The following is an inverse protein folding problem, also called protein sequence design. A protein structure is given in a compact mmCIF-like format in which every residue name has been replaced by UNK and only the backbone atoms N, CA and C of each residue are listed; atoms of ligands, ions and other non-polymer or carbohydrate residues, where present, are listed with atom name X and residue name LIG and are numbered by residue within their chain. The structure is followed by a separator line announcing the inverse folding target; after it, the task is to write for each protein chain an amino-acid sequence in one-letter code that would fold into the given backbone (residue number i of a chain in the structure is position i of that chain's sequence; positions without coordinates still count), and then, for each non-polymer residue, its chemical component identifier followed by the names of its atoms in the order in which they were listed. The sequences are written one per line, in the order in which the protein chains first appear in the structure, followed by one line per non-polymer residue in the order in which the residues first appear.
data_IF_410394011563
#
_entry.id   IF_410394011563
#
_cell.length_a   1.000
_cell.length_b   1.000
_cell.length_c   1.000
_cell.angle_alpha   90.00
_cell.angle_beta   90.00
_cell.angle_gamma   90.00
#
_symmetry.space_group_name_H-M   'P 1'
#
loop_
_entity.id
_entity.type
_entity.pdbx_description
1 polymer ?
#
# COMPACT_ATOMS: atom_id res chain seq x y z
N UNK A 1 30.99 -4.35 -35.09
CA UNK A 1 29.65 -4.66 -35.60
C UNK A 1 28.29 -4.49 -34.42
N UNK A 2 28.14 -3.50 -34.55
CA UNK A 2 26.97 -2.95 -33.40
C UNK A 2 25.76 -3.80 -33.39
N UNK A 3 24.91 -3.69 -31.98
CA UNK A 3 23.76 -4.62 -31.78
C UNK A 3 22.83 -3.67 -31.26
N UNK A 4 21.51 -3.69 -31.18
CA UNK A 4 20.54 -2.89 -30.54
C UNK A 4 19.86 -3.72 -29.48
N UNK A 5 19.81 -3.75 -28.76
CA UNK A 5 19.30 -4.30 -27.38
C UNK A 5 18.15 -3.10 -26.49
N UNK A 6 16.97 -4.23 -26.61
CA UNK A 6 16.19 -3.34 -25.49
C UNK A 6 15.96 -3.95 -24.30
N UNK A 7 16.10 -2.73 -23.07
CA UNK A 7 16.35 -2.88 -21.79
C UNK A 7 14.68 -2.67 -21.04
N UNK A 8 15.23 -3.04 -19.98
CA UNK A 8 14.20 -3.00 -19.18
C UNK A 8 13.95 -3.26 -17.68
N UNK A 9 13.89 -1.93 -17.21
CA UNK A 9 14.00 -1.95 -15.62
C UNK A 9 13.49 -2.63 -14.73
N UNK A 10 14.02 -2.81 -13.77
CA UNK A 10 13.37 -4.25 -12.80
C UNK A 10 12.00 -3.58 -12.32
N UNK A 11 10.98 -4.66 -12.18
CA UNK A 11 9.62 -3.52 -11.64
C UNK A 11 8.78 -2.67 -12.36
N UNK A 12 9.57 -2.55 -13.51
CA UNK A 12 9.08 -1.40 -14.20
C UNK A 12 8.22 -2.29 -16.04
N UNK A 13 6.95 -1.62 -16.53
CA UNK A 13 6.30 -2.46 -17.63
C UNK A 13 6.85 -2.31 -18.58
N UNK A 14 6.57 -3.25 -20.15
CA UNK A 14 7.19 -3.36 -20.88
C UNK A 14 7.13 -1.69 -22.11
N UNK A 15 6.33 -1.12 -21.75
CA UNK A 15 6.11 0.09 -22.61
C UNK A 15 6.76 1.40 -21.72
N UNK A 16 7.73 1.43 -21.08
CA UNK A 16 9.03 1.75 -20.53
C UNK A 16 10.20 0.86 -21.00
N UNK A 17 10.31 0.28 -21.89
CA UNK A 17 11.12 -0.10 -22.36
C UNK A 17 12.54 0.61 -23.21
N UNK A 18 13.51 0.08 -23.19
CA UNK A 18 14.15 1.59 -24.21
C UNK A 18 15.42 1.21 -24.80
N UNK A 19 15.50 1.00 -26.17
CA UNK A 19 16.43 0.66 -27.02
C UNK A 19 18.10 1.13 -26.47
N UNK A 20 18.98 0.76 -26.78
CA UNK A 20 20.63 0.68 -26.31
C UNK A 20 21.27 0.52 -27.60
N UNK A 21 21.82 1.10 -28.21
CA UNK A 21 22.63 0.73 -29.56
C UNK A 21 24.57 0.48 -29.14
N UNK A 22 24.73 -0.53 -29.48
CA UNK A 22 26.31 -0.85 -28.85
C UNK A 22 27.36 -1.49 -29.66
N UNK A 23 28.25 -1.32 -29.55
CA UNK A 23 29.11 -2.41 -30.37
C UNK A 23 29.04 -3.41 -29.84
N UNK A 24 29.31 -4.78 -30.51
CA UNK A 24 29.50 -6.45 -29.78
C UNK A 24 30.85 -6.61 -29.34
N UNK A 25 31.74 -6.09 -30.27
CA UNK A 25 33.29 -5.92 -28.92
C UNK A 25 33.47 -5.33 -27.36
N UNK A 26 32.24 -4.45 -27.21
CA UNK A 26 32.68 -3.75 -25.94
C UNK A 26 32.38 -4.68 -24.59
N UNK A 27 32.67 -4.00 -23.84
CA UNK A 27 32.17 -4.95 -22.68
C UNK A 27 30.71 -4.61 -21.95
N UNK A 28 30.45 -5.50 -21.06
CA UNK A 28 29.38 -5.50 -20.07
C UNK A 28 29.15 -4.26 -19.35
N UNK A 29 30.61 -3.48 -18.95
CA UNK A 29 31.09 -2.12 -18.56
C UNK A 29 30.28 -0.92 -19.39
N UNK A 30 30.47 -1.22 -20.51
CA UNK A 30 30.26 -0.05 -21.04
C UNK A 30 28.53 -0.27 -21.42
N UNK A 31 27.73 -1.19 -21.86
CA UNK A 31 26.35 -1.34 -21.63
C UNK A 31 26.18 -0.67 -20.53
N UNK A 32 26.66 -1.18 -19.61
CA UNK A 32 26.09 -0.21 -18.08
C UNK A 32 25.90 1.31 -17.99
N UNK A 33 27.46 2.03 -18.63
CA UNK A 33 26.98 3.18 -19.30
C UNK A 33 26.50 3.70 -19.82
N UNK A 34 25.87 3.12 -20.80
CA UNK A 34 25.06 3.28 -22.00
C UNK A 34 24.00 3.29 -21.73
N UNK A 35 22.98 2.17 -20.45
CA UNK A 35 21.95 2.11 -19.84
C UNK A 35 21.50 3.59 -19.01
N UNK A 36 22.86 3.62 -18.32
CA UNK A 36 22.50 4.70 -17.11
C UNK A 36 22.24 6.34 -18.07
N UNK A 37 23.36 6.39 -19.48
CA UNK A 37 23.00 7.64 -19.71
C UNK A 37 21.73 8.01 -20.95
N UNK A 38 20.98 6.84 -21.15
CA UNK A 38 19.74 6.19 -22.06
C UNK A 38 18.56 6.74 -20.50
N UNK A 39 18.63 6.57 -19.37
CA UNK A 39 18.00 7.02 -18.34
C UNK A 39 18.37 7.30 -17.03
N UNK A 40 18.81 8.88 -17.36
CA UNK A 40 19.75 9.67 -16.53
C UNK A 40 18.87 9.60 -14.87
N UNK A 41 17.55 9.86 -15.02
CA UNK A 41 16.45 10.57 -14.07
C UNK A 41 16.27 9.12 -13.41
N UNK A 42 16.53 7.82 -13.83
CA UNK A 42 16.21 6.75 -13.15
C UNK A 42 17.10 6.37 -11.99
N UNK A 43 18.54 6.52 -12.92
CA UNK A 43 19.79 6.32 -12.12
C UNK A 43 20.35 7.80 -11.46
N UNK A 44 19.41 8.80 -11.37
CA UNK A 44 20.66 9.78 -10.87
C UNK A 44 21.20 9.61 -9.67
N UNK A 45 20.66 8.70 -8.77
CA UNK A 45 22.29 8.05 -7.52
C UNK A 45 22.80 6.69 -7.56
N UNK A 46 22.76 6.16 -8.60
CA UNK A 46 23.72 4.85 -9.00
C UNK A 46 24.58 4.69 -10.03
N UNK A 47 25.55 4.69 -9.42
CA UNK A 47 26.28 4.29 -10.28
C UNK A 47 26.29 3.36 -11.30
N UNK A 48 27.03 3.30 -12.50
CA UNK A 48 26.70 2.36 -13.69
C UNK A 48 27.71 1.12 -13.58
N UNK A 49 28.37 0.98 -12.48
CA UNK A 49 29.05 -0.49 -11.70
C UNK A 49 27.88 -1.10 -10.70
N UNK A 50 26.97 -0.50 -10.03
CA UNK A 50 26.22 -1.33 -9.18
C UNK A 50 24.90 -1.67 -9.94
N UNK A 51 24.75 -1.49 -11.15
CA UNK A 51 23.55 -1.81 -12.26
C UNK A 51 23.78 -3.65 -12.16
N UNK A 52 22.73 -4.14 -12.01
CA UNK A 52 22.86 -6.00 -12.06
C UNK A 52 22.08 -5.99 -13.43
N UNK A 53 22.70 -6.08 -14.65
CA UNK A 53 22.03 -6.46 -15.45
C UNK A 53 21.85 -8.41 -16.11
N UNK A 54 20.94 -8.99 -16.30
CA UNK A 54 20.16 -10.22 -16.76
C UNK A 54 20.36 -10.14 -18.05
N UNK A 55 20.50 -11.31 -18.50
CA UNK A 55 19.97 -11.71 -19.90
C UNK A 55 18.55 -12.50 -20.01
N UNK A 56 17.62 -12.07 -20.73
CA UNK A 56 16.02 -12.65 -20.24
C UNK A 56 15.28 -12.95 -21.97
N UNK A 57 14.97 -14.02 -22.20
CA UNK A 57 14.09 -13.88 -24.06
C UNK A 57 12.43 -13.62 -23.67
N UNK A 58 12.17 -12.58 -23.11
CA UNK A 58 10.85 -12.00 -22.83
C UNK A 58 10.14 -11.53 -24.44
N UNK A 59 9.46 -12.24 -24.86
CA UNK A 59 8.43 -11.57 -25.82
C UNK A 59 7.22 -10.43 -25.88
N UNK A 60 6.96 -9.92 -26.40
CA UNK A 60 6.13 -8.25 -25.73
C UNK A 60 4.74 -9.27 -25.62
N UNK A 61 4.24 -10.65 -25.85
CA UNK A 61 3.21 -11.39 -25.74
C UNK A 61 2.98 -11.04 -24.24
N UNK A 62 3.70 -11.10 -23.51
CA UNK A 62 3.45 -10.91 -21.78
C UNK A 62 3.00 -10.05 -21.29
N UNK A 63 1.15 -10.26 -20.97
CA UNK A 63 0.92 -9.10 -20.29
C UNK A 63 1.60 -8.83 -18.78
N UNK A 64 2.36 -9.20 -18.53
CA UNK A 64 3.02 -9.14 -17.04
C UNK A 64 4.11 -10.27 -16.76
N UNK A 65 5.30 -9.27 -17.07
CA UNK A 65 6.53 -9.97 -17.50
C UNK A 65 6.91 -10.20 -15.88
N UNK A 66 7.33 -9.24 -15.24
CA UNK A 66 8.12 -9.54 -13.93
C UNK A 66 7.67 -9.62 -12.55
N UNK A 67 6.17 -10.06 -12.09
CA UNK A 67 5.79 -10.07 -10.94
C UNK A 67 6.57 -11.49 -10.55
N UNK A 68 6.54 -12.54 -11.43
CA UNK A 68 6.92 -13.73 -11.53
C UNK A 68 8.32 -14.61 -12.28
N UNK A 69 9.27 -13.84 -12.64
CA UNK A 69 10.36 -13.57 -13.24
C UNK A 69 11.69 -14.35 -11.98
N UNK A 70 11.24 -15.52 -11.97
CA UNK A 70 12.66 -16.18 -10.84
C UNK A 70 14.12 -15.77 -11.95
N UNK A 71 14.48 -15.03 -11.74
CA UNK A 71 16.06 -14.42 -11.69
C UNK A 71 16.78 -15.73 -11.69
N UNK A 72 16.70 -17.09 -10.97
CA UNK A 72 17.27 -18.18 -10.57
C UNK A 72 18.16 -19.07 -11.95
N UNK A 73 16.84 -18.67 -13.06
CA UNK A 73 17.48 -19.23 -14.12
C UNK A 73 18.05 -18.33 -15.17
N UNK A 74 18.18 -17.04 -15.11
CA UNK A 74 18.74 -15.82 -16.16
C UNK A 74 20.31 -15.72 -15.99
N UNK A 75 21.02 -15.96 -16.85
CA UNK A 75 21.96 -15.63 -17.12
C UNK A 75 22.74 -14.15 -16.76
N UNK A 76 23.36 -13.88 -15.58
CA UNK A 76 24.10 -12.74 -14.95
C UNK A 76 24.87 -12.25 -16.10
N UNK A 77 24.90 -11.22 -16.82
CA UNK A 77 25.79 -10.32 -17.51
C UNK A 77 26.94 -9.75 -16.51
N UNK A 78 28.20 -10.59 -16.37
CA UNK A 78 29.30 -10.20 -16.22
C UNK A 78 29.91 -9.46 -16.34
N UNK A 79 29.98 -8.22 -16.08
CA UNK A 79 31.20 -6.96 -16.48
C UNK A 79 32.85 -7.55 -17.13
N UNK A 80 33.13 -8.09 -17.09
CA UNK A 80 34.47 -8.90 -17.55
C UNK A 80 34.20 -8.91 -19.02
N UNK A 81 33.09 -9.90 -19.76
CA UNK A 81 32.89 -10.33 -20.58
C UNK A 81 32.35 -9.29 -22.31
N UNK A 82 32.49 -10.05 -22.71
CA UNK A 82 32.25 -9.20 -24.26
C UNK A 82 30.73 -9.09 -24.81
N UNK A 83 29.89 -8.26 -25.21
CA UNK A 83 28.53 -8.20 -24.96
C UNK A 83 27.87 -9.50 -26.15
N UNK A 84 29.42 -9.79 -26.89
CA UNK A 84 29.22 -10.57 -28.15
C UNK A 84 29.05 -12.06 -27.82
N UNK A 85 30.06 -12.11 -26.31
CA UNK A 85 29.73 -13.52 -25.90
C UNK A 85 27.75 -13.95 -25.32
N UNK A 86 27.81 -12.89 -25.05
CA UNK A 86 25.85 -13.36 -24.67
C UNK A 86 24.86 -13.12 -25.74
N UNK A 87 25.30 -12.01 -27.00
CA UNK A 87 24.78 -11.88 -28.06
C UNK A 87 25.19 -12.28 -29.03
N UNK A 88 25.34 -13.56 -29.30
CA UNK A 88 26.75 -13.97 -30.58
C UNK A 88 25.39 -13.45 -31.97
N UNK A 89 24.43 -13.92 -31.93
CA UNK A 89 24.08 -12.97 -33.40
C UNK A 89 22.90 -11.96 -32.74
N UNK A 90 22.08 -11.47 -33.79
CA UNK A 90 20.83 -10.75 -33.55
C UNK A 90 20.17 -11.05 -32.47
N UNK A 91 19.60 -10.41 -31.54
CA UNK A 91 18.67 -10.99 -31.06
C UNK A 91 17.53 -10.77 -31.44
N UNK A 92 16.02 -11.64 -31.08
CA UNK A 92 14.46 -11.61 -32.01
C UNK A 92 14.42 -9.87 -31.87
N UNK A 93 13.50 -9.82 -32.81
CA UNK A 93 13.04 -8.00 -32.73
C UNK A 93 11.91 -8.41 -31.82
N UNK A 94 11.46 -7.01 -31.16
CA UNK A 94 10.45 -7.00 -30.27
C UNK A 94 10.13 -7.91 -29.00
N UNK A 95 11.57 -7.97 -28.53
CA UNK A 95 11.56 -8.55 -27.54
C UNK A 95 12.18 -7.99 -26.75
N UNK A 96 12.28 -7.60 -25.24
CA UNK A 96 13.48 -7.56 -24.05
C UNK A 96 14.30 -8.65 -23.96
N UNK A 97 15.25 -8.07 -23.91
CA UNK A 97 16.78 -8.44 -24.24
C UNK A 97 17.85 -8.54 -22.59
N UNK A 98 17.52 -7.87 -21.96
CA UNK A 98 18.11 -6.89 -20.57
C UNK A 98 17.02 -6.66 -19.75
N UNK A 99 17.05 -7.16 -18.45
CA UNK A 99 16.74 -6.41 -17.33
C UNK A 99 17.60 -6.13 -16.67
N UNK A 100 17.52 -4.46 -16.54
CA UNK A 100 18.16 -3.66 -15.53
C UNK A 100 17.52 -3.75 -14.11
N UNK A 101 18.47 -4.60 -13.05
CA UNK A 101 18.11 -4.63 -11.86
C UNK A 101 19.16 -3.15 -11.16
N UNK A 102 18.49 -2.21 -10.65
CA UNK A 102 19.41 -1.29 -9.77
C UNK A 102 19.58 -1.91 -8.59
N UNK A 103 20.87 -1.27 -7.51
CA UNK A 103 20.86 -2.06 -6.44
C UNK A 103 19.79 -1.69 -5.35
N UNK A 104 19.61 -2.63 -4.69
CA UNK A 104 18.42 -2.91 -3.54
C UNK A 104 19.21 -1.90 -3.03
N UNK A 105 18.52 -0.21 -2.95
CA UNK A 105 18.81 0.49 -2.09
C UNK A 105 18.93 0.13 -0.60
N UNK A 106 20.28 0.20 -0.15
CA UNK A 106 20.93 0.00 0.97
C UNK A 106 20.43 1.01 1.79
N UNK A 107 19.74 0.82 2.57
CA UNK A 107 18.52 1.78 3.39
C UNK A 107 19.77 3.18 4.17
N UNK A 108 19.45 4.12 3.77
CA UNK A 108 19.85 5.13 4.16
C UNK A 108 19.90 5.62 5.67
N UNK A 109 20.97 5.83 6.70
CA UNK A 109 20.55 6.06 7.97
C UNK A 109 18.86 6.75 8.25
N UNK A 110 18.65 7.69 6.61
CA UNK A 110 17.54 8.31 7.08
C UNK A 110 15.60 7.41 6.94
N UNK A 111 16.47 6.41 6.06
CA UNK A 111 15.01 5.01 6.07
C UNK A 111 14.88 4.73 6.92
N UNK A 112 16.11 4.19 7.72
CA UNK A 112 16.12 2.97 8.87
C UNK A 112 15.46 3.97 9.98
N UNK A 113 15.84 5.32 10.08
CA UNK A 113 14.76 6.39 10.72
C UNK A 113 13.86 6.47 10.93
N UNK A 114 12.99 6.86 9.67
CA UNK A 114 12.07 6.69 9.23
C UNK A 114 10.85 5.70 9.20
N UNK A 115 11.79 3.98 9.15
CA UNK A 115 11.26 3.02 9.29
C UNK A 115 10.77 2.59 10.87
N UNK A 116 11.87 3.24 11.94
CA UNK A 116 11.68 3.15 13.18
C UNK A 116 10.60 4.32 13.28
N UNK A 117 10.48 5.60 13.11
CA UNK A 117 9.62 6.28 13.46
C UNK A 117 8.57 5.77 13.37
N UNK A 118 7.80 5.21 11.64
CA UNK A 118 6.60 4.55 11.21
C UNK A 118 6.50 3.33 12.36
N UNK A 119 7.36 2.30 12.56
CA UNK A 119 6.92 1.43 13.75
C UNK A 119 6.65 2.13 14.95
N UNK A 120 7.09 2.78 15.70
CA UNK A 120 6.61 3.65 17.04
C UNK A 120 5.26 3.87 16.79
N UNK A 121 5.21 4.69 15.80
CA UNK A 121 3.94 5.30 15.40
C UNK A 121 2.78 4.79 15.22
N UNK A 122 2.95 3.41 14.97
CA UNK A 122 1.96 1.59 14.71
C UNK A 122 1.76 1.34 15.90
N UNK A 123 2.69 1.50 17.03
CA UNK A 123 2.69 1.02 18.14
C UNK A 123 1.72 1.69 19.13
N UNK A 124 2.32 2.69 19.15
CA UNK A 124 1.21 4.35 19.51
C UNK A 124 0.08 3.92 19.33
N UNK A 125 -0.61 4.16 18.20
CA UNK A 125 -1.45 3.64 17.41
C UNK A 125 -2.53 2.60 17.68
N UNK A 126 -2.03 1.90 18.24
CA UNK A 126 -2.59 -0.11 18.70
C UNK A 126 -2.92 0.13 20.24
N UNK A 127 -2.27 0.67 20.89
CA UNK A 127 -2.32 1.13 22.64
C UNK A 127 -3.63 1.86 22.58
N UNK A 128 -4.12 2.55 21.62
CA UNK A 128 -5.70 3.26 21.27
C UNK A 128 -6.58 2.10 21.10
N UNK A 129 -6.09 1.59 20.68
CA UNK A 129 -7.72 0.47 20.35
C UNK A 129 -7.96 0.03 21.68
N UNK A 130 -9.56 -0.12 21.70
CA UNK A 130 -10.33 0.00 23.06
C UNK A 130 -11.34 -1.05 22.44
N UNK A 131 -11.83 -2.51 23.50
CA UNK A 131 -12.99 -3.27 22.74
C UNK A 131 -14.04 -2.64 24.20
N UNK A 132 -15.24 -2.72 23.47
CA UNK A 132 -16.50 -1.73 23.92
C UNK A 132 -17.38 -2.81 24.29
N UNK A 133 -18.20 -2.91 25.07
CA UNK A 133 -19.63 -3.46 24.97
C UNK A 133 -20.89 -2.75 24.76
N UNK A 134 -21.10 -2.95 23.64
CA UNK A 134 -22.49 -1.56 23.28
C UNK A 134 -23.42 -2.56 23.05
N UNK A 135 -24.75 -1.78 23.69
CA UNK A 135 -25.92 -2.33 23.79
C UNK A 135 -26.90 -1.51 22.64
N UNK A 136 -27.12 -2.31 21.93
CA UNK A 136 -28.47 -1.35 20.93
C UNK A 136 -29.94 -1.45 20.78
N UNK A 137 -30.05 -0.85 21.39
CA UNK A 137 -31.91 -1.00 22.02
C UNK A 137 -32.92 -0.50 20.44
N UNK A 138 -34.03 -1.40 20.27
CA UNK A 138 -34.66 -2.05 21.70
C UNK A 138 -33.88 -3.62 21.52
N UNK A 139 -32.90 -4.17 21.29
CA UNK A 139 -32.20 -5.15 21.38
C UNK A 139 -31.62 -5.23 22.76
N UNK A 140 -31.40 -5.78 23.18
CA UNK A 140 -30.76 -5.79 24.48
C UNK A 140 -29.41 -7.07 24.81
N UNK A 141 -28.67 -7.61 23.24
CA UNK A 141 -27.54 -8.61 24.05
C UNK A 141 -26.53 -7.71 23.21
N UNK A 142 -25.53 -7.12 24.83
CA UNK A 142 -24.16 -6.16 23.76
C UNK A 142 -23.78 -7.27 22.80
N UNK A 143 -22.85 -6.28 22.47
CA UNK A 143 -21.78 -7.11 21.40
C UNK A 143 -20.63 -6.20 21.78
N UNK A 144 -19.45 -6.91 21.34
CA UNK A 144 -17.99 -6.25 21.71
C UNK A 144 -17.75 -5.65 20.10
N UNK A 145 -17.30 -4.15 20.50
CA UNK A 145 -17.26 -3.29 19.48
C UNK A 145 -15.53 -2.89 19.65
N UNK A 146 -14.68 -3.30 18.85
CA UNK A 146 -13.01 -2.67 18.95
C UNK A 146 -13.12 -1.24 18.35
N UNK A 147 -12.13 -0.55 18.70
CA UNK A 147 -12.29 0.51 17.62
C UNK A 147 -11.25 1.20 18.45
N UNK A 148 -10.37 2.03 17.77
CA UNK A 148 -9.05 3.01 17.81
C UNK A 148 -9.94 4.21 18.13
N UNK A 149 -9.95 4.55 19.12
CA UNK A 149 -10.57 5.98 20.18
C UNK A 149 -10.02 7.05 19.52
N UNK A 150 -8.72 7.22 18.42
CA UNK A 150 -8.35 8.43 17.94
C UNK A 150 -8.77 8.03 16.57
N UNK A 151 -9.14 7.03 16.15
CA UNK A 151 -9.42 7.25 14.50
C UNK A 151 -11.32 6.88 14.62
N UNK A 152 -12.21 5.99 15.56
CA UNK A 152 -13.20 5.82 15.51
C UNK A 152 -14.51 7.00 15.10
N UNK A 153 -15.06 6.84 14.38
CA UNK A 153 -16.20 7.83 13.80
C UNK A 153 -17.30 7.48 14.10
N UNK A 154 -18.54 7.98 14.60
CA UNK A 154 -19.55 7.80 14.39
C UNK A 154 -20.34 7.31 12.80
N UNK A 155 -19.44 7.50 11.79
CA UNK A 155 -19.62 6.24 10.79
C UNK A 155 -19.43 5.02 10.88
N UNK A 156 -18.40 5.20 11.35
CA UNK A 156 -17.45 3.40 11.84
C UNK A 156 -18.57 2.58 12.48
N UNK A 157 -19.49 2.96 13.78
CA UNK A 157 -20.51 2.55 14.75
C UNK A 157 -21.52 2.48 13.56
N UNK A 158 -22.31 3.60 13.10
CA UNK A 158 -22.83 3.09 12.38
C UNK A 158 -22.63 1.84 11.49
N UNK A 159 -22.03 2.01 10.62
CA UNK A 159 -21.50 0.85 9.80
C UNK A 159 -21.83 -0.61 10.48
N UNK A 160 -21.00 -0.65 11.93
CA UNK A 160 -21.02 -2.08 12.63
C UNK A 160 -22.30 -2.41 13.10
N UNK A 161 -22.72 -1.19 13.25
CA UNK A 161 -24.47 -1.40 13.74
C UNK A 161 -25.08 -1.85 12.98
N UNK A 162 -25.31 -1.58 11.19
CA UNK A 162 -25.55 -1.78 10.40
C UNK A 162 -25.73 -3.43 9.88
N UNK A 163 -24.35 -4.15 10.12
CA UNK A 163 -23.66 -4.86 9.92
C UNK A 163 -24.67 -6.18 10.52
N UNK A 164 -24.22 -5.55 11.99
CA UNK A 164 -24.96 -6.67 12.88
C UNK A 164 -26.57 -7.11 13.07
N UNK A 165 -27.49 -5.51 12.63
CA UNK A 165 -28.78 -5.85 13.52
C UNK A 165 -29.67 -5.44 12.15
N UNK A 166 -29.04 -5.12 10.72
CA UNK A 166 -29.80 -4.36 9.66
C UNK A 166 -31.05 -3.47 10.10
N UNK A 167 -30.72 -2.68 11.06
CA UNK A 167 -31.87 -1.89 11.22
C UNK A 167 -32.94 -1.20 10.41
N UNK A 168 -33.84 -0.61 9.90
CA UNK A 168 -34.57 -0.69 8.46
C UNK A 168 -34.46 1.37 8.88
N UNK A 169 -34.24 1.43 10.01
CA UNK A 169 -34.01 3.16 10.50
C UNK A 169 -33.11 3.58 10.01
N UNK A 170 -31.78 2.97 9.80
CA UNK A 170 -30.29 3.71 9.25
C UNK A 170 -30.76 3.02 8.07
N UNK A 171 -31.10 3.14 7.22
CA UNK A 171 -31.33 3.27 5.60
C UNK A 171 -32.03 4.47 5.08
N UNK A 172 -32.72 5.34 6.29
CA UNK A 172 -32.68 6.51 6.01
C UNK A 172 -32.01 7.68 7.05
N UNK A 173 -31.31 8.68 5.69
CA UNK A 173 -30.10 9.39 6.40
C UNK A 173 -30.86 10.24 7.78
N UNK A 174 -32.14 10.48 7.84
CA UNK A 174 -32.36 11.07 8.91
C UNK A 174 -32.10 10.68 10.38
N UNK A 175 -31.30 9.10 10.86
CA UNK A 175 -31.55 8.79 11.98
C UNK A 175 -30.51 9.04 12.77
N UNK A 176 -30.97 9.55 14.07
CA UNK A 176 -29.77 10.15 15.32
C UNK A 176 -29.68 8.96 15.80
N UNK A 177 -28.10 8.74 16.50
CA UNK A 177 -27.50 8.11 17.53
C UNK A 177 -27.54 8.79 18.53
N UNK A 178 -28.41 7.89 19.75
CA UNK A 178 -28.03 9.18 21.22
C UNK A 178 -27.45 7.29 21.99
N UNK A 179 -26.77 8.32 22.92
CA UNK A 179 -25.78 7.32 23.66
C UNK A 179 -26.09 7.43 25.10
N UNK A 180 -26.20 6.22 25.77
CA UNK A 180 -26.32 6.22 27.34
C UNK A 180 -25.31 5.15 27.97
N UNK A 181 -24.89 5.88 29.41
CA UNK A 181 -24.14 5.15 29.98
C UNK A 181 -24.80 4.94 31.30
N UNK A 182 -24.15 3.80 32.78
CA UNK A 182 -24.75 4.01 33.80
C UNK A 182 -24.61 5.74 34.63
N UNK A 183 -23.81 6.37 34.00
CA UNK A 183 -23.75 7.75 34.68
C UNK A 183 -25.05 9.02 33.69
N UNK A 184 -25.14 8.57 32.67
CA UNK A 184 -26.47 9.86 32.21
C UNK A 184 -26.36 9.35 30.63
N UNK A 185 -26.84 10.13 29.76
CA UNK A 185 -27.22 10.43 28.55
C UNK A 185 -26.54 10.97 27.38
N UNK A 186 -25.67 10.91 26.68
CA UNK A 186 -24.34 11.71 25.52
C UNK A 186 -25.23 12.00 24.35
N UNK A 187 -25.00 13.06 24.08
CA UNK A 187 -25.64 13.77 22.62
C UNK A 187 -24.39 13.94 21.41
N UNK A 188 -23.93 12.56 21.49
CA UNK A 188 -22.24 13.14 20.81
C UNK A 188 -23.29 13.49 18.74
N UNK A 189 -23.08 14.48 18.49
CA UNK A 189 -23.85 15.11 16.98
C UNK A 189 -22.54 15.33 16.43
N UNK A 190 -21.50 14.45 15.94
CA UNK A 190 -19.86 14.88 15.70
C UNK A 190 -18.90 14.09 15.74
N UNK A 191 -17.86 13.81 15.11
CA UNK A 191 -16.89 13.13 15.50
C UNK A 191 -16.16 13.71 16.89
N UNK A 192 -16.31 14.89 17.11
CA UNK A 192 -15.53 14.95 18.05
C UNK A 192 -16.00 14.86 19.88
N UNK A 193 -16.96 15.11 19.51
CA UNK A 193 -17.91 15.31 21.20
C UNK A 193 -18.26 13.27 20.67
N UNK A 194 -18.00 12.68 20.16
CA UNK A 194 -17.98 11.50 20.37
C UNK A 194 -16.45 10.64 20.62
N UNK A 195 -15.51 11.06 20.43
CA UNK A 195 -14.21 10.83 20.56
C UNK A 195 -14.05 11.58 22.24
N UNK A 196 -14.58 12.15 22.62
CA UNK A 196 -14.99 13.11 24.13
C UNK A 196 -15.51 11.94 24.86
N UNK A 197 -16.64 11.52 24.11
CA UNK A 197 -17.53 10.45 25.19
C UNK A 197 -16.42 8.95 25.44
N UNK A 198 -15.82 8.78 24.10
CA UNK A 198 -15.34 7.50 24.44
C UNK A 198 -13.95 7.37 24.90
N UNK A 199 -13.01 8.65 24.93
CA UNK A 199 -11.94 9.20 26.01
C UNK A 199 -12.36 9.43 27.27
N UNK A 200 -13.41 9.79 27.72
CA UNK A 200 -14.33 9.70 28.80
C UNK A 200 -14.69 8.28 29.59
N UNK A 201 -15.07 7.58 28.71
CA UNK A 201 -15.54 6.44 29.05
C UNK A 201 -14.08 5.33 29.24
N UNK A 202 -12.94 5.39 28.13
CA UNK A 202 -11.50 4.64 28.24
C UNK A 202 -10.87 5.51 29.81
N UNK A 203 -11.17 6.42 30.28
CA UNK A 203 -10.60 7.28 31.08
C UNK A 203 -10.92 7.07 32.54
N UNK A 204 -12.36 6.47 32.61
CA UNK A 204 -12.75 5.83 33.67
C UNK A 204 -13.18 4.34 34.19
N UNK A 205 -12.39 3.39 33.10
CA UNK A 205 -11.78 2.21 32.79
C UNK A 205 -13.81 1.71 32.98
N UNK A 206 -15.16 2.33 32.33
CA UNK A 206 -16.21 1.94 32.09
C UNK A 206 -16.37 1.93 30.47
N UNK A 207 -15.98 0.48 30.07
CA UNK A 207 -16.12 0.28 28.29
C UNK A 207 -17.39 -0.06 27.79
N UNK A 208 -18.22 0.42 28.27
CA UNK A 208 -19.79 -0.05 28.36
C UNK A 208 -20.64 0.99 28.10
N UNK A 209 -21.57 0.96 27.08
CA UNK A 209 -22.66 1.79 26.62
C UNK A 209 -23.75 1.27 25.48
N UNK A 210 -24.53 2.58 25.74
CA UNK A 210 -26.07 2.25 25.10
C UNK A 210 -26.47 2.78 24.04
N UNK A 211 -26.82 2.35 22.99
CA UNK A 211 -26.95 3.34 21.38
C UNK A 211 -28.26 2.74 21.74
N UNK A 212 -28.90 4.25 21.19
CA UNK A 212 -30.70 4.77 21.08
C UNK A 212 -30.28 4.94 19.11
N UNK A 213 -31.34 4.76 18.46
CA UNK A 213 -31.50 4.73 17.27
C UNK A 213 -33.00 5.85 17.07
N UNK A 214 -32.99 7.08 16.85
CA UNK A 214 -34.37 8.20 16.84
C UNK A 214 -34.15 8.19 15.46
N UNK A 215 -35.63 8.08 15.08
CA UNK A 215 -36.27 8.60 13.89
C UNK A 215 -36.67 9.56 13.92
N UNK A 216 -36.82 10.81 13.28
CA UNK A 216 -37.60 11.68 12.99
C UNK A 216 -39.01 11.53 12.66
N UNK A 217 -40.15 11.85 14.01
CA UNK A 217 -41.17 11.15 13.97
C UNK A 217 -42.05 12.03 13.02
N UNK A 218 -42.82 11.21 11.54
CA UNK A 218 -43.53 11.80 11.18
C UNK A 218 -44.00 13.23 11.14
N UNK A 219 -44.62 14.20 11.00
CA UNK A 219 -45.18 15.60 11.56
C UNK A 219 -46.13 15.08 11.64
N UNK A 220 -46.35 14.95 13.07
CA UNK A 220 -47.79 15.32 13.69
C UNK A 220 -48.64 16.00 12.57
N UNK A 221 -49.83 15.35 12.15
CA UNK A 221 -50.68 16.16 11.26
C UNK A 221 -51.74 15.92 12.17
N UNK A 222 -52.05 17.62 12.02
CA UNK A 222 -53.20 18.16 13.15
C UNK A 222 -54.42 17.90 12.32
#
# INVERSE_FOLDING_TARGET
MSITLFCLVKENTTVSAFKVDIEKDKSISKLKEAIKAKNPQTFVNVDAKDLKLWKVPISDDHVNPLSNLSLEDSDELLVIKKISKYFPDSPPEEHIHVIVSPPEATATSEVLKLREEVASLKEKLSKSEYEFDIIVKPKQKANKWTVNIEQGTLSNLKDYICELYKPPALENDGAVLNFMNNEGKYYSRNDVAFWEMLRSLVSKNNLKFTVFIETPSKPFNK
#
